data_IF_595765880483
#
_entry.id   IF_595765880483
#
_cell.length_a   1.000
_cell.length_b   1.000
_cell.length_c   1.000
_cell.angle_alpha   90.00
_cell.angle_beta   90.00
_cell.angle_gamma   90.00
#
_symmetry.space_group_name_H-M   'P 1'
#
loop_
_entity.id
_entity.type
_entity.pdbx_description
1 polymer ?
#
# COMPACT_ATOMS: atom_id res chain seq x y z
N UNK A 1 -14.35 5.19 1.69
CA UNK A 1 -13.72 6.50 2.15
C UNK A 1 -13.87 7.31 0.73
N UNK A 2 -14.81 8.18 0.55
CA UNK A 2 -14.83 9.22 -0.46
C UNK A 2 -14.03 10.43 -0.81
N UNK A 3 -13.42 10.59 -1.41
CA UNK A 3 -12.12 11.66 -1.86
C UNK A 3 -12.33 12.00 -3.18
N UNK A 4 -12.78 13.44 -2.69
CA UNK A 4 -12.77 14.58 -4.03
C UNK A 4 -11.57 14.51 -4.79
N UNK A 5 -11.33 14.58 -6.24
CA UNK A 5 -9.98 14.44 -6.52
C UNK A 5 -10.45 15.48 -8.04
N UNK A 6 -9.57 16.54 -7.91
CA UNK A 6 -9.84 17.93 -9.41
C UNK A 6 -10.03 16.74 -10.61
N UNK A 7 -11.00 17.30 -11.82
CA UNK A 7 -10.87 16.29 -12.79
C UNK A 7 -9.82 16.02 -13.50
N UNK A 8 -9.17 17.14 -13.84
CA UNK A 8 -7.49 17.36 -14.63
C UNK A 8 -6.65 16.73 -14.07
N UNK A 9 -6.68 16.43 -12.89
CA UNK A 9 -5.69 15.68 -11.79
C UNK A 9 -5.84 14.37 -12.10
N UNK A 10 -7.01 13.78 -12.06
CA UNK A 10 -7.84 12.39 -12.35
C UNK A 10 -7.60 11.88 -13.27
N UNK A 11 -7.12 13.07 -15.02
CA UNK A 11 -7.16 12.66 -16.07
C UNK A 11 -5.89 12.69 -16.25
N UNK A 12 -4.72 13.61 -15.98
CA UNK A 12 -3.68 12.79 -15.84
C UNK A 12 -3.13 11.98 -15.39
N UNK A 13 -3.30 11.39 -14.31
CA UNK A 13 -3.57 10.42 -13.72
C UNK A 13 -3.30 9.49 -14.05
N UNK A 14 -4.95 9.24 -14.80
CA UNK A 14 -5.08 7.68 -15.12
C UNK A 14 -4.55 7.81 -16.72
N UNK A 15 -4.09 9.14 -17.54
CA UNK A 15 -3.31 8.85 -18.62
C UNK A 15 -1.71 8.43 -18.26
N UNK A 16 -1.34 9.09 -17.41
CA UNK A 16 0.48 8.02 -16.77
C UNK A 16 -0.26 6.85 -16.40
N UNK A 17 -0.97 6.28 -15.62
CA UNK A 17 -1.35 4.78 -15.25
C UNK A 17 -1.21 3.99 -16.61
N UNK A 18 -2.27 4.48 -17.83
CA UNK A 18 -2.46 3.42 -18.82
C UNK A 18 -1.22 3.45 -19.57
N UNK A 19 -0.34 4.92 -19.95
CA UNK A 19 0.73 4.53 -20.39
C UNK A 19 1.50 3.80 -19.76
N UNK A 20 1.37 3.25 -18.50
CA UNK A 20 2.56 2.26 -17.96
C UNK A 20 1.67 0.92 -17.80
N UNK A 21 1.04 0.60 -18.42
CA UNK A 21 0.06 0.02 -18.17
C UNK A 21 -0.16 -0.65 -16.42
N UNK A 22 -0.68 0.41 -16.00
CA UNK A 22 -1.17 0.27 -14.56
C UNK A 22 -2.22 0.40 -13.95
N UNK A 23 -3.11 -0.36 -13.12
CA UNK A 23 -4.48 -0.10 -12.86
C UNK A 23 -4.38 0.90 -11.81
N UNK A 24 -4.74 2.10 -11.86
CA UNK A 24 -5.21 3.25 -10.94
C UNK A 24 -5.30 2.42 -9.17
N UNK A 25 -5.94 2.01 -8.86
CA UNK A 25 -6.69 1.31 -7.67
C UNK A 25 -5.32 1.07 -7.09
N UNK A 26 -4.20 0.33 -7.82
CA UNK A 26 -2.78 -0.60 -7.31
C UNK A 26 -2.06 1.06 -7.12
N UNK A 27 -1.82 1.80 -8.23
CA UNK A 27 -1.20 2.99 -8.01
C UNK A 27 -1.23 3.67 -6.97
N UNK A 28 -2.76 4.00 -6.42
CA UNK A 28 -3.52 4.38 -5.07
C UNK A 28 -2.91 3.76 -3.74
N UNK A 29 -2.99 2.32 -3.92
CA UNK A 29 -2.51 1.43 -3.06
C UNK A 29 -1.43 1.61 -2.74
N UNK A 30 -0.71 1.47 -3.70
CA UNK A 30 0.97 1.68 -2.99
C UNK A 30 1.08 3.18 -2.55
N UNK A 31 0.77 3.92 -3.02
CA UNK A 31 0.77 5.44 -2.50
C UNK A 31 0.79 5.72 -1.13
N UNK A 32 -0.37 5.08 -0.66
CA UNK A 32 -1.10 5.12 0.90
C UNK A 32 -0.19 3.97 1.49
N UNK A 33 0.79 2.74 0.93
CA UNK A 33 1.62 2.55 1.73
C UNK A 33 2.68 3.14 2.18
N UNK A 34 2.83 3.34 1.17
CA UNK A 34 4.75 4.55 1.09
C UNK A 34 4.13 5.81 2.28
N UNK A 35 3.43 6.59 1.68
CA UNK A 35 2.74 7.22 2.92
C UNK A 35 2.95 7.26 4.36
N UNK A 36 2.03 6.12 4.36
CA UNK A 36 1.95 5.72 5.72
C UNK A 36 3.37 4.87 6.28
N UNK A 37 4.03 4.53 5.77
CA UNK A 37 5.12 3.99 5.68
C UNK A 37 6.33 4.65 6.42
N UNK A 38 6.47 6.38 5.58
CA UNK A 38 7.02 7.40 5.36
C UNK A 38 6.37 8.04 7.03
N UNK A 39 5.31 7.72 7.29
CA UNK A 39 4.62 8.76 8.23
C UNK A 39 4.67 8.10 9.97
N UNK A 40 4.75 6.69 9.39
CA UNK A 40 4.65 5.87 10.94
C UNK A 40 6.07 5.71 11.47
N UNK A 41 6.72 6.55 10.99
CA UNK A 41 8.18 6.80 11.48
C UNK A 41 8.05 7.42 12.81
N UNK A 42 7.08 8.03 13.28
CA UNK A 42 6.70 8.67 14.52
C UNK A 42 6.29 7.30 15.32
N UNK A 43 5.72 6.42 15.51
CA UNK A 43 5.06 5.41 15.88
C UNK A 43 6.02 4.19 16.33
N UNK A 44 7.37 4.74 17.28
CA UNK A 44 7.67 3.65 17.82
C UNK A 44 6.38 2.95 18.38
N UNK A 45 6.17 1.64 18.19
CA UNK A 45 5.88 0.40 18.94
C UNK A 45 4.45 0.07 18.75
N UNK A 46 4.47 -0.06 17.37
CA UNK A 46 2.91 -1.53 16.95
C UNK A 46 3.87 -2.17 16.42
N UNK A 47 4.54 -3.70 16.70
CA UNK A 47 5.02 -4.56 16.13
C UNK A 47 3.60 -5.72 15.49
N UNK A 48 3.03 -5.16 14.07
CA UNK A 48 2.41 -6.67 13.46
C UNK A 48 2.88 -7.26 13.36
N UNK A 49 3.36 -8.60 14.24
CA UNK A 49 3.51 -9.66 13.70
C UNK A 49 2.62 -10.84 13.30
N UNK A 50 3.09 -10.85 11.91
CA UNK A 50 2.52 -12.00 11.26
C UNK A 50 3.99 -13.08 10.75
N UNK A 51 3.14 -13.44 12.75
CA UNK A 51 4.23 -15.09 12.52
C UNK A 51 3.93 -15.73 11.79
N UNK A 52 4.61 -16.41 10.59
CA UNK A 52 5.24 -17.36 9.91
C UNK A 52 4.74 -18.77 10.68
N UNK A 53 4.12 -19.60 9.85
CA UNK A 53 4.31 -20.94 9.01
C UNK A 53 4.65 -21.62 10.14
N UNK A 54 4.34 -22.90 10.48
CA UNK A 54 4.60 -24.67 10.30
C UNK A 54 5.58 -25.15 11.64
N UNK A 55 4.64 -26.01 12.22
CA UNK A 55 5.10 -26.89 13.75
C UNK A 55 5.25 -27.64 12.78
N UNK A 56 6.93 -28.67 12.22
CA UNK A 56 7.09 -29.80 11.77
C UNK A 56 8.14 -30.82 13.05
N UNK A 57 7.09 -31.58 13.64
CA UNK A 57 7.83 -32.30 14.69
C UNK A 57 9.17 -32.85 14.53
N UNK A 58 9.66 -33.24 16.04
CA UNK A 58 10.74 -33.91 16.19
C UNK A 58 11.13 -34.45 17.92
N UNK A 59 10.52 -35.10 18.41
CA UNK A 59 11.26 -36.23 19.75
C UNK A 59 12.09 -35.76 20.58
N UNK A 60 11.63 -36.33 21.82
CA UNK A 60 11.77 -37.17 22.91
C UNK A 60 10.68 -37.50 23.48
#
# INVERSE_FOLDING_TARGET
MHISIADDLKKKFHATCALRGLKMSQVVAELIEQWLKANNCVVSGVEFDESAIRDKATKL
#
